data_IF_120791282882
#
_entry.id   IF_120791282882
#
_cell.length_a   1.000
_cell.length_b   1.000
_cell.length_c   1.000
_cell.angle_alpha   90.00
_cell.angle_beta   90.00
_cell.angle_gamma   90.00
#
_symmetry.space_group_name_H-M   'P 1'
#
loop_
_entity.id
_entity.type
_entity.pdbx_description
1 polymer ?
#
# COMPACT_ATOMS: atom_id res chain seq x y z
N UNK A 1 -18.00 -95.73 16.00
CA UNK A 1 -17.30 -94.38 16.54
C UNK A 1 -17.12 -93.09 14.88
N UNK A 2 -17.48 -92.13 14.79
CA UNK A 2 -17.19 -91.20 14.24
C UNK A 2 -18.41 -90.62 13.81
N UNK A 3 -18.20 -89.33 14.35
CA UNK A 3 -19.32 -88.14 13.69
C UNK A 3 -19.11 -87.17 14.75
N UNK A 4 -17.82 -86.01 14.24
CA UNK A 4 -17.77 -84.98 15.56
C UNK A 4 -16.75 -84.24 14.47
N UNK A 5 -16.30 -83.71 13.65
CA UNK A 5 -15.30 -82.42 13.07
C UNK A 5 -15.36 -82.24 11.82
N UNK A 6 -16.51 -80.92 11.83
CA UNK A 6 -17.01 -80.38 10.59
C UNK A 6 -16.98 -78.97 10.77
N UNK A 7 -17.11 -78.14 12.19
CA UNK A 7 -17.61 -77.37 12.45
C UNK A 7 -16.63 -76.07 12.75
N UNK A 8 -15.63 -76.16 13.19
CA UNK A 8 -14.64 -75.30 14.26
C UNK A 8 -14.17 -74.20 12.61
N UNK A 9 -13.97 -74.78 11.77
CA UNK A 9 -13.23 -74.12 10.46
C UNK A 9 -13.83 -73.10 10.13
N UNK A 10 -15.69 -72.98 10.31
CA UNK A 10 -16.34 -72.18 9.32
C UNK A 10 -16.68 -70.74 10.21
N UNK A 11 -16.30 -70.53 11.39
CA UNK A 11 -16.61 -69.75 12.58
C UNK A 11 -14.86 -68.48 12.66
N UNK A 12 -13.63 -69.54 11.92
CA UNK A 12 -12.78 -68.60 12.04
C UNK A 12 -12.61 -67.55 10.64
N UNK A 13 -13.37 -68.28 9.68
CA UNK A 13 -13.66 -67.38 8.60
C UNK A 13 -14.57 -66.59 8.45
N UNK A 14 -15.52 -66.37 9.51
CA UNK A 14 -16.62 -65.27 9.20
C UNK A 14 -15.45 -64.26 10.36
N UNK A 15 -15.04 -64.97 11.64
CA UNK A 15 -14.26 -63.26 12.28
C UNK A 15 -13.25 -62.63 11.62
N UNK A 16 -12.70 -63.52 10.35
CA UNK A 16 -11.39 -62.48 9.67
C UNK A 16 -12.23 -61.68 8.69
N UNK A 17 -13.34 -62.04 8.47
CA UNK A 17 -14.05 -61.35 7.20
C UNK A 17 -14.54 -59.79 7.97
N UNK A 18 -15.46 -60.16 8.93
CA UNK A 18 -15.31 -59.09 10.27
C UNK A 18 -14.69 -58.25 10.17
N UNK A 19 -13.61 -58.91 11.09
CA UNK A 19 -12.25 -58.07 11.12
C UNK A 19 -12.06 -57.03 9.62
N UNK A 20 -11.67 -57.85 8.91
CA UNK A 20 -11.48 -56.88 7.25
C UNK A 20 -12.42 -55.88 7.24
N UNK A 21 -14.07 -56.10 7.46
CA UNK A 21 -14.61 -54.87 7.15
C UNK A 21 -14.79 -53.95 8.10
N UNK A 22 -14.25 -53.96 9.31
CA UNK A 22 -13.95 -53.02 10.72
C UNK A 22 -12.77 -52.27 10.23
N UNK A 23 -11.51 -53.15 9.54
CA UNK A 23 -10.30 -52.12 9.30
C UNK A 23 -10.86 -51.04 8.13
N UNK A 24 -11.60 -51.82 6.85
CA UNK A 24 -11.91 -51.09 5.72
C UNK A 24 -12.69 -49.47 6.25
N UNK A 25 -13.59 -50.30 7.35
CA UNK A 25 -14.54 -48.86 7.83
C UNK A 25 -13.69 -48.07 8.59
N UNK A 26 -12.79 -48.36 9.13
CA UNK A 26 -11.81 -47.13 10.17
C UNK A 26 -10.84 -47.03 9.13
N UNK A 27 -10.22 -46.81 8.22
CA UNK A 27 -9.68 -46.60 6.63
C UNK A 27 -10.38 -45.15 6.28
N UNK A 28 -11.87 -45.78 6.47
CA UNK A 28 -12.55 -44.54 5.45
C UNK A 28 -13.38 -43.94 5.96
N UNK A 29 -13.46 -44.24 7.43
CA UNK A 29 -13.80 -43.15 8.32
C UNK A 29 -12.72 -42.22 8.64
N UNK A 30 -11.30 -42.29 8.73
CA UNK A 30 -9.80 -41.48 8.58
C UNK A 30 -9.51 -41.10 7.42
N UNK A 31 -10.18 -41.53 6.77
CA UNK A 31 -9.70 -40.80 5.31
C UNK A 31 -11.02 -39.77 5.23
N UNK A 32 -12.10 -39.90 5.64
CA UNK A 32 -12.79 -38.81 6.06
C UNK A 32 -12.94 -37.85 6.88
N UNK A 33 -11.90 -38.21 8.07
CA UNK A 33 -11.66 -37.44 8.88
C UNK A 33 -10.83 -36.23 8.31
N UNK A 34 -9.75 -36.97 7.76
CA UNK A 34 -8.52 -36.28 6.79
C UNK A 34 -9.12 -35.24 6.13
N UNK A 35 -9.96 -35.18 5.45
CA UNK A 35 -10.76 -34.81 4.38
C UNK A 35 -11.29 -33.61 5.27
N UNK A 36 -12.10 -33.19 6.60
CA UNK A 36 -12.25 -32.46 7.14
C UNK A 36 -11.27 -30.95 7.82
N UNK A 37 -10.29 -31.26 6.73
CA UNK A 37 -9.94 -30.12 7.02
C UNK A 37 -10.25 -29.13 6.68
N UNK A 38 -10.86 -28.34 7.97
CA UNK A 38 -11.49 -26.68 7.78
C UNK A 38 -10.88 -26.23 7.39
N UNK A 39 -10.74 -25.85 6.18
CA UNK A 39 -10.76 -24.46 5.60
C UNK A 39 -10.93 -23.62 5.80
N UNK A 40 -10.48 -22.45 6.91
CA UNK A 40 -10.93 -21.35 7.15
C UNK A 40 -11.28 -20.23 5.98
N UNK A 41 -12.78 -20.12 5.89
CA UNK A 41 -12.85 -19.46 4.94
C UNK A 41 -12.59 -18.14 5.10
N UNK A 42 -11.69 -17.83 3.76
CA UNK A 42 -11.42 -16.16 3.53
C UNK A 42 -12.55 -15.29 4.31
N UNK A 43 -11.66 -14.34 5.08
CA UNK A 43 -12.60 -13.10 5.15
C UNK A 43 -11.65 -12.01 5.03
N UNK A 44 -12.30 -11.07 4.83
CA UNK A 44 -12.02 -10.11 4.66
C UNK A 44 -12.07 -9.04 5.39
N UNK A 45 -10.88 -8.00 6.02
CA UNK A 45 -10.56 -7.28 7.01
C UNK A 45 -9.77 -5.61 6.54
N UNK A 46 -10.52 -5.14 7.19
CA UNK A 46 -10.44 -3.46 7.34
C UNK A 46 -10.17 -2.82 8.23
N UNK A 47 -9.34 -1.64 8.21
CA UNK A 47 -8.93 -0.95 8.74
C UNK A 47 -8.46 0.32 8.24
N UNK A 48 -8.82 1.77 8.87
CA UNK A 48 -8.36 3.14 8.79
C UNK A 48 -8.17 3.89 10.15
N UNK A 49 -6.73 4.55 9.51
CA UNK A 49 -6.21 5.26 10.39
C UNK A 49 -5.52 6.78 9.78
N UNK A 50 -5.51 7.56 10.46
CA UNK A 50 -4.69 9.05 10.00
C UNK A 50 -3.19 9.06 9.80
N UNK A 51 -2.88 9.08 8.80
CA UNK A 51 -1.25 9.14 8.57
C UNK A 51 -0.74 10.02 7.16
N UNK A 52 0.01 10.77 6.93
CA UNK A 52 0.62 11.46 5.99
C UNK A 52 -0.86 12.63 5.67
N UNK A 53 -1.06 13.33 7.00
CA UNK A 53 -2.11 13.99 6.83
C UNK A 53 -3.70 13.62 6.43
N UNK A 54 -3.42 12.78 5.80
CA UNK A 54 -5.10 11.75 5.53
C UNK A 54 -5.56 10.49 6.10
N UNK A 55 -6.42 9.89 5.39
CA UNK A 55 -6.93 9.14 6.01
C UNK A 55 -6.56 7.87 4.85
N UNK A 56 -5.84 7.09 5.57
CA UNK A 56 -5.27 5.91 5.22
C UNK A 56 -6.27 4.29 5.94
N UNK A 57 -6.45 3.40 4.62
CA UNK A 57 -7.01 2.08 4.35
C UNK A 57 -6.38 0.85 4.01
N UNK A 58 -6.83 0.13 4.77
CA UNK A 58 -5.61 -1.24 4.43
C UNK A 58 -7.17 -2.21 4.20
N UNK A 59 -7.16 -2.77 3.23
CA UNK A 59 -7.77 -4.09 3.54
C UNK A 59 -7.35 -5.41 3.24
N UNK A 60 -7.08 -6.62 3.80
CA UNK A 60 -6.87 -7.43 3.28
C UNK A 60 -7.87 -8.95 3.56
N UNK A 61 -7.40 -10.28 2.58
CA UNK A 61 -8.07 -10.84 2.42
C UNK A 61 -7.06 -12.32 3.07
N UNK A 62 -8.22 -12.63 4.35
CA UNK A 62 -7.26 -13.71 5.04
C UNK A 62 -8.39 -14.72 5.68
N UNK A 63 -7.88 -16.17 5.91
CA UNK A 63 -8.54 -16.96 6.67
C UNK A 63 -8.45 -16.87 7.86
N UNK A 64 -7.54 -16.00 8.71
CA UNK A 64 -7.28 -15.49 10.08
C UNK A 64 -7.19 -13.92 10.03
N UNK A 65 -7.63 -13.72 11.35
CA UNK A 65 -8.14 -12.53 11.86
C UNK A 65 -6.94 -12.64 12.31
N UNK A 66 -5.83 -12.74 13.19
CA UNK A 66 -4.40 -12.46 13.75
C UNK A 66 -3.32 -12.52 12.49
N UNK A 67 -3.37 -13.05 11.61
CA UNK A 67 -2.85 -12.94 10.37
C UNK A 67 -2.88 -12.04 10.08
N UNK A 68 -4.62 -11.37 9.34
CA UNK A 68 -4.72 -9.95 8.91
C UNK A 68 -4.21 -9.13 9.49
N UNK A 69 -4.74 -9.00 11.17
CA UNK A 69 -3.87 -7.90 12.21
C UNK A 69 -2.70 -7.54 11.55
N UNK A 70 -1.81 -8.33 11.71
CA UNK A 70 -0.48 -8.56 11.29
C UNK A 70 -0.01 -8.01 10.22
N UNK A 71 -0.40 -7.66 9.06
CA UNK A 71 -0.15 -7.95 7.76
C UNK A 71 -0.84 -6.06 7.44
N UNK A 72 -2.05 -5.95 8.44
CA UNK A 72 -2.21 -4.67 8.32
C UNK A 72 -1.68 -3.89 8.91
N UNK A 73 -1.08 -3.94 10.13
CA UNK A 73 -0.37 -3.23 11.13
C UNK A 73 0.99 -3.26 10.36
N UNK A 74 1.76 -4.37 9.95
CA UNK A 74 3.25 -3.91 9.29
C UNK A 74 2.89 -2.75 7.97
N UNK A 75 1.64 -2.90 6.90
CA UNK A 75 1.27 -2.25 5.80
C UNK A 75 1.28 -0.83 6.50
N UNK A 76 0.88 -0.68 7.56
CA UNK A 76 0.85 0.97 8.52
C UNK A 76 1.86 1.48 9.25
N UNK A 77 2.46 0.18 9.51
CA UNK A 77 4.13 0.64 10.11
C UNK A 77 4.54 1.26 8.72
N UNK A 78 4.82 0.51 7.83
CA UNK A 78 5.93 1.32 6.67
C UNK A 78 5.34 2.41 6.40
N UNK A 79 3.86 3.13 6.14
CA UNK A 79 3.07 3.87 6.00
C UNK A 79 4.19 4.99 7.27
N UNK A 80 3.74 4.42 8.09
CA UNK A 80 4.13 5.76 9.21
C UNK A 80 5.57 6.05 9.50
N UNK A 81 6.40 4.65 8.83
CA UNK A 81 8.04 5.53 8.51
C UNK A 81 8.15 6.27 7.68
N UNK A 82 7.75 6.10 6.40
CA UNK A 82 7.71 7.15 5.24
C UNK A 82 7.24 8.73 5.36
N UNK A 83 5.97 8.14 6.04
CA UNK A 83 5.10 10.01 6.90
C UNK A 83 6.54 10.52 7.69
N UNK A 84 7.10 10.02 8.32
CA UNK A 84 8.06 10.59 9.49
C UNK A 84 9.71 11.09 8.21
N UNK A 85 10.14 10.00 7.58
CA UNK A 85 11.13 10.57 6.80
C UNK A 85 11.01 11.39 5.77
N UNK A 86 9.58 11.64 5.07
CA UNK A 86 9.26 12.34 3.68
C UNK A 86 8.61 13.80 4.07
N UNK A 87 8.23 13.99 5.86
CA UNK A 87 7.26 14.94 5.93
C UNK A 87 8.00 16.20 5.82
N UNK A 88 7.76 17.38 4.95
CA UNK A 88 8.12 18.52 4.53
C UNK A 88 7.81 19.43 5.31
N UNK A 89 6.88 18.87 6.27
CA UNK A 89 6.33 20.46 7.74
C UNK A 89 6.83 19.76 9.01
N UNK A 90 7.87 18.78 9.13
CA UNK A 90 8.64 18.27 10.14
C UNK A 90 10.26 18.42 10.28
N UNK A 91 10.61 19.20 10.97
CA UNK A 91 11.87 19.76 11.40
C UNK A 91 13.24 18.55 11.56
N UNK A 92 12.36 17.26 12.11
CA UNK A 92 13.87 15.84 11.92
C UNK A 92 13.36 15.43 10.56
N UNK A 93 12.36 15.27 9.28
CA UNK A 93 12.51 14.12 8.24
C UNK A 93 13.88 14.91 7.65
N UNK A 94 14.00 13.92 6.76
CA UNK A 94 15.52 13.45 5.72
C UNK A 94 15.22 14.97 4.85
N UNK A 95 13.97 14.85 4.08
CA UNK A 95 13.44 15.91 3.88
C UNK A 95 13.70 17.68 3.78
N UNK A 96 13.35 17.83 5.26
CA UNK A 96 13.63 18.99 5.78
C UNK A 96 15.25 19.02 6.16
N UNK A 97 15.92 18.01 6.61
CA UNK A 97 17.54 17.85 6.63
C UNK A 97 18.24 18.30 5.09
N UNK A 98 17.93 17.73 4.28
CA UNK A 98 18.61 17.87 2.43
C UNK A 98 18.17 19.26 2.42
N UNK A 99 16.43 20.23 2.54
CA UNK A 99 16.16 21.32 2.60
C UNK A 99 17.24 22.26 3.09
N UNK A 100 17.20 22.19 4.19
CA UNK A 100 18.05 23.26 5.22
C UNK A 100 19.70 22.76 4.77
N UNK A 101 20.31 21.90 4.37
CA UNK A 101 21.33 21.74 3.08
C UNK A 101 21.43 22.37 1.83
N UNK A 102 20.62 22.85 1.40
CA UNK A 102 20.61 23.16 -0.01
C UNK A 102 21.81 24.32 -0.10
N UNK A 103 22.83 24.19 -1.16
CA UNK A 103 23.54 24.93 -1.76
C UNK A 103 24.79 24.91 -0.89
N UNK A 104 24.56 23.86 0.51
CA UNK A 104 25.61 23.62 1.62
C UNK A 104 26.78 22.22 1.52
N UNK A 105 25.90 21.09 1.46
CA UNK A 105 26.62 20.59 1.80
C UNK A 105 25.62 18.99 1.03
N UNK A 106 25.85 17.62 0.76
CA UNK A 106 25.38 17.02 0.50
C UNK A 106 24.71 15.93 2.04
N UNK A 107 23.84 15.12 2.30
CA UNK A 107 22.98 14.87 3.20
C UNK A 107 22.45 13.31 3.11
N UNK A 108 23.33 12.53 3.20
CA UNK A 108 23.21 10.93 3.71
C UNK A 108 21.52 10.95 4.15
N UNK A 109 21.14 10.05 3.34
CA UNK A 109 19.52 9.40 4.00
C UNK A 109 19.23 7.99 3.80
N UNK A 110 18.32 7.58 4.00
CA UNK A 110 17.87 6.03 4.31
C UNK A 110 17.55 5.60 2.73
N UNK A 111 17.50 4.28 2.44
CA UNK A 111 17.37 3.51 1.30
C UNK A 111 16.06 3.99 0.53
N UNK A 112 14.85 4.21 1.47
CA UNK A 112 13.28 4.59 1.45
C UNK A 112 13.58 5.91 0.51
N UNK A 113 14.32 7.19 1.39
CA UNK A 113 14.36 8.01 0.87
C UNK A 113 15.47 8.05 -0.33
N UNK A 114 16.40 7.67 -0.31
CA UNK A 114 17.17 7.68 -2.12
C UNK A 114 16.17 7.46 -3.04
N UNK A 115 15.36 5.77 -2.86
CA UNK A 115 14.77 5.48 -3.77
C UNK A 115 13.49 6.40 -4.51
N UNK A 116 12.83 6.93 -3.63
CA UNK A 116 11.39 7.66 -4.17
C UNK A 116 12.77 9.11 -4.88
N UNK A 117 13.13 9.61 -4.07
CA UNK A 117 14.05 10.97 -5.21
C UNK A 117 14.35 10.76 -5.90
N UNK A 118 15.36 9.35 -6.48
CA UNK A 118 16.06 8.62 -8.02
C UNK A 118 14.28 8.46 -8.84
N UNK A 119 13.03 8.11 -8.30
CA UNK A 119 11.56 7.92 -8.94
C UNK A 119 11.59 9.07 -9.43
N UNK A 120 11.57 10.56 -8.10
CA UNK A 120 11.07 11.59 -8.79
C UNK A 120 11.55 12.37 -9.67
N UNK A 121 13.07 12.16 -9.70
CA UNK A 121 13.97 13.19 -11.14
C UNK A 121 13.53 12.19 -11.99
N UNK A 122 13.35 11.02 -12.07
CA UNK A 122 13.15 9.89 -13.14
C UNK A 122 12.25 10.18 -13.61
N UNK A 123 10.83 10.74 -12.88
CA UNK A 123 9.37 11.42 -13.44
C UNK A 123 9.62 12.42 -13.94
N UNK A 124 10.39 13.29 -13.30
CA UNK A 124 10.43 15.06 -13.65
C UNK A 124 11.08 15.00 -15.35
N UNK A 125 12.45 14.09 -15.19
CA UNK A 125 12.76 13.98 -16.58
C UNK A 125 12.00 13.50 -17.69
N UNK A 126 11.07 11.96 -17.45
CA UNK A 126 10.19 12.09 -18.45
C UNK A 126 9.18 13.11 -18.85
N UNK A 127 8.20 14.01 -18.12
CA UNK A 127 7.61 14.27 -18.02
C UNK A 127 8.28 15.92 -18.78
N UNK A 128 9.27 15.89 -19.02
CA UNK A 128 10.25 17.34 -19.04
C UNK A 128 10.20 18.37 -18.33
N UNK A 129 9.65 18.15 -16.80
CA UNK A 129 10.11 19.07 -16.07
C UNK A 129 8.34 19.53 -15.62
N UNK A 130 7.19 19.01 -16.04
CA UNK A 130 5.73 19.15 -15.97
C UNK A 130 5.27 18.38 -14.18
N UNK A 131 6.29 17.81 -13.97
CA UNK A 131 6.50 17.26 -12.74
C UNK A 131 7.52 17.57 -12.00
N UNK A 132 7.50 18.42 -11.13
CA UNK A 132 8.96 18.69 -10.57
C UNK A 132 8.90 18.92 -9.04
N UNK A 133 9.50 18.22 -7.87
CA UNK A 133 9.05 17.89 -6.18
C UNK A 133 10.05 19.12 -6.14
N UNK A 134 11.05 20.04 -6.98
CA UNK A 134 11.28 21.05 -6.34
C UNK A 134 10.96 22.29 -6.39
N UNK A 135 9.70 21.94 -7.05
CA UNK A 135 8.66 23.54 -6.94
C UNK A 135 8.35 24.04 -5.60
N UNK A 136 8.49 23.30 -4.11
CA UNK A 136 8.47 23.48 -2.56
C UNK A 136 8.57 25.70 -2.29
N UNK A 137 9.43 25.97 -2.91
CA UNK A 137 10.10 27.60 -2.94
C UNK A 137 8.78 28.53 -3.53
N UNK A 138 8.18 27.75 -4.36
CA UNK A 138 6.71 28.61 -5.23
C UNK A 138 5.54 28.34 -4.10
N UNK A 139 5.42 26.64 -4.01
CA UNK A 139 4.35 26.14 -3.00
C UNK A 139 4.05 27.24 -2.08
N UNK A 140 5.09 27.57 -0.96
CA UNK A 140 5.06 27.88 0.49
C UNK A 140 4.00 29.27 -0.08
N UNK A 141 4.77 30.30 -0.71
CA UNK A 141 3.64 31.76 -1.14
C UNK A 141 2.43 31.26 -1.42
N UNK A 142 1.84 30.37 -2.06
CA UNK A 142 0.27 29.97 -2.28
C UNK A 142 -0.70 29.72 -1.32
N UNK A 143 0.05 29.31 -0.05
CA UNK A 143 -0.32 29.27 1.62
C UNK A 143 -2.11 28.81 1.29
N UNK A 144 -1.75 27.38 0.76
CA UNK A 144 -2.82 26.20 0.56
C UNK A 144 -3.39 26.04 1.99
N UNK A 145 -3.63 27.02 2.58
CA UNK A 145 -4.90 26.52 3.99
C UNK A 145 -6.11 26.26 3.68
N UNK A 146 -6.69 25.47 4.20
CA UNK A 146 -8.12 25.22 4.40
C UNK A 146 -9.17 26.71 5.02
N UNK A 147 -8.55 27.06 5.17
CA UNK A 147 -9.19 28.74 5.31
C UNK A 147 -8.96 29.54 4.17
N UNK A 148 -9.84 29.91 3.25
CA UNK A 148 -10.10 30.64 2.41
C UNK A 148 -9.88 31.99 2.47
N UNK A 149 -9.97 32.46 3.66
CA UNK A 149 -9.69 33.87 4.02
C UNK A 149 -8.37 34.45 4.19
N UNK A 150 -7.35 33.10 4.53
CA UNK A 150 -5.77 33.28 4.59
C UNK A 150 -5.50 33.35 2.96
N UNK A 151 -5.96 32.54 2.22
CA UNK A 151 -5.77 32.58 0.69
C UNK A 151 -5.49 33.89 0.05
N UNK A 152 -4.41 34.64 -0.15
CA UNK A 152 -4.17 35.36 -1.04
C UNK A 152 -3.14 35.03 -2.26
N UNK A 153 -3.87 35.43 -3.14
CA UNK A 153 -2.68 35.34 -4.60
C UNK A 153 -1.39 35.94 -4.48
N UNK A 154 -0.02 35.65 -4.82
CA UNK A 154 0.96 35.79 -4.20
C UNK A 154 1.49 37.17 -5.24
N UNK A 155 1.98 38.11 -4.94
CA UNK A 155 2.71 38.71 -6.13
C UNK A 155 3.57 38.05 -7.29
N UNK A 156 3.14 38.24 -8.42
CA UNK A 156 3.98 37.87 -9.61
C UNK A 156 5.77 37.49 -9.11
N UNK A 157 6.28 38.91 -8.78
CA UNK A 157 7.48 39.05 -8.80
C UNK A 157 7.97 38.18 -7.62
N UNK A 158 7.39 37.54 -6.55
CA UNK A 158 7.38 37.01 -5.62
C UNK A 158 8.01 35.15 -6.12
N UNK A 159 6.71 35.07 -6.81
CA UNK A 159 6.62 34.05 -7.42
C UNK A 159 7.87 34.04 -8.67
N UNK A 160 8.36 34.72 -9.57
CA UNK A 160 9.16 34.74 -10.63
C UNK A 160 10.60 34.77 -9.55
N UNK A 161 10.96 35.42 -8.64
CA UNK A 161 11.81 35.15 -7.62
C UNK A 161 12.35 33.74 -6.61
N UNK A 162 10.89 33.05 -6.53
CA UNK A 162 10.89 31.71 -5.98
C UNK A 162 11.08 30.90 -7.55
N UNK A 163 10.88 30.87 -8.83
CA UNK A 163 10.83 30.31 -10.11
C UNK A 163 12.62 29.79 -9.82
N UNK A 164 13.25 30.32 -9.60
CA UNK A 164 14.76 30.84 -10.03
C UNK A 164 15.70 29.47 -9.74
N UNK A 165 14.77 28.87 -8.47
CA UNK A 165 16.03 27.56 -7.57
C UNK A 165 14.82 26.56 -7.61
N UNK A 166 14.02 26.40 -8.84
CA UNK A 166 13.03 25.50 -9.02
C UNK A 166 13.76 24.60 -10.02
N UNK A 167 14.81 23.66 -9.98
CA UNK A 167 15.07 22.64 -11.35
C UNK A 167 15.66 21.09 -10.53
N UNK A 168 15.04 20.51 -11.25
CA UNK A 168 15.39 19.10 -10.50
C UNK A 168 16.49 18.94 -11.28
N UNK A 169 17.11 19.09 -12.34
CA UNK A 169 18.46 18.91 -13.08
C UNK A 169 19.50 19.25 -11.50
N UNK A 170 19.00 20.26 -10.86
CA UNK A 170 20.41 20.38 -9.98
C UNK A 170 20.22 19.91 -9.10
N UNK A 171 19.80 18.50 -8.79
CA UNK A 171 19.47 17.50 -7.97
C UNK A 171 20.65 16.43 -8.28
N UNK A 172 21.48 16.40 -7.40
CA UNK A 172 22.75 15.51 -7.54
C UNK A 172 22.52 14.28 -6.56
N UNK A 173 22.41 13.33 -6.89
CA UNK A 173 22.29 12.05 -6.31
C UNK A 173 23.69 10.86 -6.65
N UNK A 174 23.79 10.88 -5.60
CA UNK A 174 25.41 9.67 -5.48
C UNK A 174 25.24 8.66 -5.59
N UNK A 175 24.92 7.59 -6.30
CA UNK A 175 25.02 6.71 -6.39
C UNK A 175 26.39 5.31 -5.93
N UNK A 176 27.21 6.05 -5.25
CA UNK A 176 27.81 5.39 -4.09
C UNK A 176 27.79 5.26 -2.99
N UNK A 177 27.08 6.05 -2.31
CA UNK A 177 26.40 6.61 -1.09
C UNK A 177 24.92 6.93 -0.84
N UNK A 178 24.27 6.85 -0.43
CA UNK A 178 22.75 7.32 -0.07
C UNK A 178 22.82 8.78 0.00
N UNK A 179 23.49 9.61 -0.94
CA UNK A 179 23.51 10.83 -0.28
C UNK A 179 22.94 11.69 -1.51
N UNK A 180 22.28 12.84 -0.81
CA UNK A 180 20.99 13.74 -1.82
C UNK A 180 21.82 15.18 -1.85
N UNK A 181 22.41 15.48 -2.55
CA UNK A 181 22.63 17.24 -2.94
C UNK A 181 21.80 18.25 -3.94
N UNK A 182 21.40 19.17 -3.12
CA UNK A 182 20.73 20.81 -3.58
C UNK A 182 21.71 21.20 -4.08
N UNK A 183 21.75 21.53 -5.46
CA UNK A 183 23.33 22.66 -6.02
C UNK A 183 23.11 23.76 -5.56
N UNK A 184 21.75 24.53 -5.37
CA UNK A 184 21.40 25.66 -5.38
C UNK A 184 21.10 26.51 -3.91
N UNK A 185 21.53 27.55 -3.51
CA UNK A 185 20.96 27.68 -2.15
C UNK A 185 19.52 28.63 -2.23
N UNK A 186 18.64 27.68 -1.44
CA UNK A 186 17.15 28.11 -1.43
C UNK A 186 16.29 27.24 -2.45
N UNK A 187 16.74 26.11 -3.00
CA UNK A 187 16.40 24.75 -3.50
C UNK A 187 15.49 24.53 -2.33
N UNK A 188 14.44 23.85 -2.35
CA UNK A 188 13.48 22.87 -1.75
C UNK A 188 12.86 21.72 -2.13
N UNK A 189 12.87 20.52 -1.82
CA UNK A 189 11.81 19.40 -1.74
C UNK A 189 10.76 19.36 -1.46
N UNK A 190 9.69 19.30 -2.06
CA UNK A 190 8.30 18.81 -1.34
C UNK A 190 7.92 17.46 -2.10
N UNK A 191 7.66 15.94 -1.80
CA UNK A 191 7.28 15.01 -2.07
C UNK A 191 5.57 14.98 -1.89
N UNK A 192 4.86 15.56 -1.94
CA UNK A 192 3.29 15.24 -1.88
C UNK A 192 2.63 14.67 -2.65
N UNK A 193 3.09 15.15 -4.68
CA UNK A 193 2.67 14.92 -5.79
C UNK A 193 3.57 13.46 -5.75
N UNK A 194 4.56 12.90 -4.99
CA UNK A 194 4.73 11.26 -5.22
C UNK A 194 4.69 10.49 -4.07
N UNK A 195 4.54 11.01 -2.76
CA UNK A 195 4.87 10.19 -1.14
C UNK A 195 3.86 9.30 -1.06
N UNK A 196 2.66 9.41 -1.23
CA UNK A 196 1.66 8.79 -1.31
C UNK A 196 1.29 7.61 -2.01
N UNK A 197 1.60 7.55 -3.34
CA UNK A 197 1.85 6.47 -4.11
C UNK A 197 2.79 5.63 -3.60
N UNK A 198 4.26 6.22 -3.34
CA UNK A 198 4.85 5.52 -2.97
C UNK A 198 4.62 4.49 -1.72
N UNK A 199 4.48 5.47 -0.74
CA UNK A 199 3.54 4.74 0.42
C UNK A 199 2.68 3.62 0.71
N UNK A 200 1.79 4.28 -0.89
CA UNK A 200 0.90 2.53 -0.61
C UNK A 200 1.84 1.33 -1.85
N UNK A 201 2.28 1.74 -2.56
CA UNK A 201 3.47 0.49 -3.24
C UNK A 201 3.89 -0.24 -1.93
N UNK A 202 4.58 0.68 -1.02
CA UNK A 202 5.48 -0.10 0.15
C UNK A 202 5.16 -0.51 1.27
N UNK A 203 3.72 -0.43 1.46
CA UNK A 203 3.19 -1.01 2.38
C UNK A 203 2.26 -2.60 1.79
N UNK A 204 2.16 -2.30 0.22
CA UNK A 204 1.85 -3.72 -0.27
C UNK A 204 3.21 -4.24 -0.58
N UNK A 205 3.90 -3.93 -0.60
CA UNK A 205 5.20 -4.94 -0.07
C UNK A 205 5.66 -5.79 1.08
N UNK A 206 5.65 -4.97 2.27
CA UNK A 206 4.99 -5.14 3.78
C UNK A 206 3.60 -6.10 3.91
N UNK A 207 2.98 -5.82 3.44
CA UNK A 207 1.48 -6.67 3.85
C UNK A 207 2.30 -7.78 2.96
N UNK A 208 2.32 -8.13 1.71
CA UNK A 208 2.69 -9.75 1.24
C UNK A 208 4.23 -10.44 1.57
N UNK A 209 5.18 -9.48 2.37
CA UNK A 209 5.87 -10.01 3.51
C UNK A 209 5.35 -10.93 4.25
N UNK A 210 4.00 -10.18 5.26
CA UNK A 210 3.19 -11.41 5.88
C UNK A 210 2.52 -12.69 4.97
N UNK A 211 2.53 -12.65 4.02
CA UNK A 211 2.11 -14.07 3.05
C UNK A 211 0.40 -13.79 3.16
N UNK A 212 0.33 -12.26 2.65
CA UNK A 212 -0.85 -12.00 2.23
C UNK A 212 -1.17 -12.29 0.83
N UNK A 213 -2.34 -13.08 0.48
CA UNK A 213 -2.65 -13.23 -1.30
C UNK A 213 -3.11 -12.13 -1.73
N UNK A 214 -4.20 -11.25 -1.42
CA UNK A 214 -4.76 -10.14 -1.92
C UNK A 214 -5.09 -8.62 -1.01
N UNK A 215 -5.00 -7.64 -1.01
CA UNK A 215 -4.87 -6.60 -0.27
C UNK A 215 -4.89 -5.50 -1.44
N UNK A 216 -5.97 -4.50 -0.70
CA UNK A 216 -6.25 -2.87 -1.27
C UNK A 216 -5.86 -1.94 0.03
N UNK A 217 -4.81 -1.26 -0.84
CA UNK A 217 -4.26 -0.05 -0.05
C UNK A 217 -4.38 1.34 -0.04
N UNK A 218 -5.30 2.29 0.42
CA UNK A 218 -5.30 3.10 -0.22
C UNK A 218 -5.24 4.92 0.52
N UNK A 219 -4.15 5.50 0.59
CA UNK A 219 -3.81 6.58 0.76
C UNK A 219 -4.06 7.87 0.25
N UNK A 220 -4.76 8.45 0.77
CA UNK A 220 -6.50 9.36 0.63
C UNK A 220 -6.42 8.72 -1.18
N UNK A 221 -6.17 9.22 -2.32
CA UNK A 221 -6.49 8.94 -3.70
C UNK A 221 -5.37 8.06 -4.35
N UNK A 222 -4.45 8.05 -3.58
CA UNK A 222 -3.60 6.38 -4.11
C UNK A 222 -3.73 5.36 -3.77
N UNK A 223 -4.14 4.50 -4.59
CA UNK A 223 -4.42 3.42 -4.79
C UNK A 223 -3.67 1.69 -5.31
N UNK A 224 -3.15 1.32 -4.61
CA UNK A 224 -2.73 0.16 -4.77
C UNK A 224 -3.29 -0.97 -4.60
N UNK A 225 -3.29 -2.31 -5.62
CA UNK A 225 -4.42 -3.26 -5.20
C UNK A 225 -3.56 -4.86 -5.93
N UNK A 226 -3.58 -5.46 -4.79
CA UNK A 226 -2.85 -6.93 -5.33
C UNK A 226 -3.80 -8.43 -4.81
N UNK A 227 -3.33 -8.70 -5.67
CA UNK A 227 -4.31 -10.20 -6.11
C UNK A 227 -5.68 -9.64 -6.19
N UNK A 228 -6.69 -10.99 -5.62
CA UNK A 228 -8.22 -10.71 -5.93
C UNK A 228 -8.73 -11.02 -4.66
N UNK A 229 -10.38 -10.48 -4.71
CA UNK A 229 -11.28 -10.05 -3.82
C UNK A 229 -11.65 -11.35 -3.45
N UNK A 230 -12.65 -11.22 -2.66
CA UNK A 230 -13.63 -12.59 -1.90
C UNK A 230 -14.30 -12.83 -2.57
N UNK A 231 -14.66 -12.37 -4.00
CA UNK A 231 -15.74 -12.93 -5.10
C UNK A 231 -14.49 -13.24 -5.85
N UNK A 232 -13.19 -13.22 -5.77
CA UNK A 232 -12.17 -13.55 -7.16
C UNK A 232 -12.20 -12.51 -7.82
N UNK A 233 -12.56 -11.53 -7.56
CA UNK A 233 -12.59 -10.44 -8.66
C UNK A 233 -11.15 -9.38 -8.64
N UNK A 234 -10.65 -8.93 -9.55
CA UNK A 234 -9.93 -7.59 -9.13
C UNK A 234 -10.76 -6.50 -7.97
N UNK A 235 -10.12 -6.01 -7.34
CA UNK A 235 -10.44 -4.62 -6.44
C UNK A 235 -11.29 -3.82 -7.16
N UNK A 236 -12.60 -3.35 -6.65
CA UNK A 236 -13.19 -2.55 -6.97
C UNK A 236 -12.87 -0.60 -6.74
N UNK A 237 -12.58 -0.08 -7.77
CA UNK A 237 -12.20 1.23 -6.90
C UNK A 237 -12.85 2.71 -7.97
N UNK A 238 -13.57 2.95 -7.45
CA UNK A 238 -14.61 4.22 -7.81
C UNK A 238 -13.70 5.57 -8.15
N UNK A 239 -13.57 6.16 -9.41
CA UNK A 239 -13.43 7.51 -9.60
C UNK A 239 -14.57 8.23 -9.15
N UNK A 240 -14.23 9.49 -8.21
CA UNK A 240 -15.05 10.47 -7.83
C UNK A 240 -15.33 11.17 -9.39
N UNK A 241 -16.85 11.65 -9.57
CA UNK A 241 -16.97 12.56 -10.21
C UNK A 241 -16.74 13.99 -9.87
N UNK A 242 -15.24 14.82 -10.91
CA UNK A 242 -14.80 16.04 -9.69
C UNK A 242 -15.84 17.13 -10.03
N UNK A 243 -16.99 17.08 -10.50
CA UNK A 243 -17.96 18.09 -10.56
C UNK A 243 -19.82 17.65 -9.95
N UNK A 244 -19.84 16.91 -9.04
CA UNK A 244 -20.97 16.53 -8.47
C UNK A 244 -22.38 17.59 -8.90
N UNK A 245 -23.17 17.26 -9.34
CA UNK A 245 -24.58 17.65 -9.72
C UNK A 245 -25.34 18.56 -8.70
N UNK A 246 -24.87 18.08 -7.26
CA UNK A 246 -25.22 18.23 -6.12
C UNK A 246 -24.54 18.39 -5.13
N UNK A 247 -24.66 18.52 -3.86
CA UNK A 247 -24.32 18.13 -2.01
C UNK A 247 -25.09 16.81 -2.41
N UNK A 248 -24.45 15.61 -2.54
CA UNK A 248 -25.01 14.28 -2.38
C UNK A 248 -24.82 14.33 -1.14
N UNK A 249 -25.86 13.87 -0.16
CA UNK A 249 -25.65 13.08 1.38
C UNK A 249 -24.79 11.83 1.07
N UNK A 250 -24.65 11.34 -0.51
CA UNK A 250 -24.61 9.87 -0.74
C UNK A 250 -22.81 9.83 -1.43
N UNK A 251 -21.93 10.38 -1.11
CA UNK A 251 -20.99 10.29 -2.10
C UNK A 251 -20.18 9.43 -2.81
N UNK A 252 -20.75 8.09 -2.79
CA UNK A 252 -20.51 6.74 -3.24
C UNK A 252 -21.53 6.45 -4.48
N UNK A 253 -22.41 7.61 -4.63
CA UNK A 253 -23.86 8.13 -6.10
C UNK A 253 -23.07 8.46 -6.94
N UNK A 254 -21.67 9.26 -6.73
CA UNK A 254 -21.51 10.16 -7.52
C UNK A 254 -20.03 9.60 -8.01
N UNK A 255 -20.03 8.31 -8.78
CA UNK A 255 -18.97 7.46 -9.07
C UNK A 255 -19.34 7.74 -10.35
N UNK A 256 -18.03 8.41 -11.05
CA UNK A 256 -18.09 8.34 -12.41
C UNK A 256 -17.70 7.12 -13.47
N UNK A 257 -16.95 6.55 -12.90
CA UNK A 257 -16.06 5.06 -13.25
C UNK A 257 -15.66 4.28 -12.22
N UNK A 258 -15.73 2.41 -12.57
CA UNK A 258 -15.36 2.20 -11.42
C UNK A 258 -13.72 1.07 -12.42
N UNK A 259 -12.92 0.92 -11.78
CA UNK A 259 -12.11 0.03 -12.12
C UNK A 259 -11.97 -0.66 -11.41
N UNK A 260 -11.41 -2.41 -11.99
CA UNK A 260 -11.18 -3.31 -11.11
C UNK A 260 -9.70 -3.80 -10.93
N UNK A 261 -9.24 -3.43 -9.84
CA UNK A 261 -7.57 -3.48 -10.16
C UNK A 261 -6.92 -5.03 -9.46
N UNK A 262 -6.20 -5.63 -10.57
CA UNK A 262 -5.49 -6.55 -9.96
C UNK A 262 -4.32 -6.10 -10.29
N UNK A 263 -2.63 -6.51 -9.27
CA UNK A 263 -1.89 -6.23 -9.16
C UNK A 263 -1.40 -4.69 -9.92
N UNK A 264 -1.91 -3.83 -9.83
CA UNK A 264 -2.08 -2.76 -10.18
C UNK A 264 -2.50 -1.25 -9.24
N UNK A 265 -2.39 -0.24 -9.97
CA UNK A 265 -2.35 1.32 -8.87
C UNK A 265 -3.16 1.90 -9.80
N UNK A 266 -3.88 2.72 -8.70
CA UNK A 266 -4.50 4.54 -9.74
C UNK A 266 -3.95 5.26 -8.57
N UNK A 267 -4.33 6.64 -9.41
CA UNK A 267 -4.25 7.54 -8.59
C UNK A 267 -4.94 8.78 -9.32
N UNK A 268 -5.29 9.23 -8.72
CA UNK A 268 -6.09 10.73 -9.36
C UNK A 268 -5.66 11.84 -8.36
N UNK A 269 -5.63 12.98 -9.46
CA UNK A 269 -5.12 14.52 -9.28
C UNK A 269 -6.43 15.01 -9.66
N UNK A 270 -6.86 16.19 -9.19
CA UNK A 270 -7.81 17.16 -9.35
C UNK A 270 -7.98 18.51 -8.63
N UNK A 271 -8.53 19.60 -9.00
CA UNK A 271 -8.64 20.99 -9.16
C UNK A 271 -9.72 21.38 -7.92
#
# INVERSE_FOLDING_TARGET
MRKKRAVSGQQSAVSRKNKLHIYCLLITAFFLLSLSNCTKREQMYKESRILMDTFCTITVVSPSKEKAGQAIDAGFAEIKKLDTLLNYFSDESEISAINRAAGIKPVKVSDETFEIIEKMVDIAKATNGAFDATIAPVIRHWKFSRDSSASSIPPGEVIEQALRVVDYKKIRINSSAPEIYLEEKGMELDLGGIAKGYAADKAVDAIRGKGIKAALVAVAGDIRGFGLNLSGQGWKVGIQNPRPEAESERPWEDIFAVLHLKDRAISTSGD
#
